data_IF_387815910997
#
_entry.id   IF_387815910997
#
_cell.length_a   1.000
_cell.length_b   1.000
_cell.length_c   1.000
_cell.angle_alpha   90.00
_cell.angle_beta   90.00
_cell.angle_gamma   90.00
#
_symmetry.space_group_name_H-M   'P 1'
#
loop_
_entity.id
_entity.type
_entity.pdbx_description
1 polymer ?
#
# COMPACT_ATOMS: atom_id res chain seq x y z
N UNK A 1 -2.59 -9.42 1.49
CA UNK A 1 -2.50 -8.04 1.62
C UNK A 1 -0.69 -7.64 1.07
N UNK A 2 -0.18 -6.37 0.64
CA UNK A 2 0.56 -6.17 0.59
C UNK A 2 1.47 -6.19 1.52
N UNK A 3 2.62 -6.98 1.26
CA UNK A 3 3.73 -6.52 2.55
C UNK A 3 5.03 -6.16 1.74
N UNK A 4 5.87 -5.42 2.10
CA UNK A 4 5.46 -4.26 3.70
C UNK A 4 4.39 -3.38 3.13
N UNK A 5 4.04 -2.47 4.50
CA UNK A 5 3.22 -1.89 4.49
C UNK A 5 3.10 -0.43 3.43
N UNK A 6 1.97 -0.28 2.89
CA UNK A 6 2.57 0.87 1.97
C UNK A 6 3.02 2.13 2.43
N UNK A 7 3.96 2.64 2.03
CA UNK A 7 4.62 3.94 2.33
C UNK A 7 4.15 5.39 1.11
N UNK A 8 3.42 5.95 0.92
CA UNK A 8 3.24 7.53 0.17
C UNK A 8 4.15 8.26 0.60
N UNK A 9 5.09 9.00 -0.25
CA UNK A 9 5.67 10.13 -0.32
C UNK A 9 4.74 11.30 -1.06
N UNK A 10 4.71 12.43 0.10
CA UNK A 10 4.27 14.26 -0.12
C UNK A 10 5.22 14.65 -1.05
N UNK A 11 5.54 15.10 -2.31
CA UNK A 11 6.15 16.15 -2.97
C UNK A 11 5.13 17.07 -3.13
N UNK A 12 5.67 18.59 -2.70
CA UNK A 12 5.15 19.55 -2.77
C UNK A 12 5.95 20.62 -3.88
N UNK A 13 5.34 20.91 -5.12
CA UNK A 13 6.23 21.75 -5.85
C UNK A 13 6.15 23.06 -6.44
N UNK A 14 6.96 24.01 -6.18
CA UNK A 14 5.94 25.37 -6.91
C UNK A 14 5.77 24.95 -8.20
N UNK A 15 4.66 25.27 -8.35
CA UNK A 15 3.85 25.13 -10.47
C UNK A 15 5.07 25.79 -11.63
N UNK A 16 5.40 27.14 -11.00
CA UNK A 16 6.35 27.71 -11.69
C UNK A 16 7.85 27.49 -11.90
N UNK A 17 8.32 27.01 -10.83
CA UNK A 17 10.06 26.94 -10.56
C UNK A 17 9.69 25.32 -10.73
N UNK A 18 9.06 24.33 -10.39
CA UNK A 18 9.51 23.06 -10.18
C UNK A 18 9.91 22.53 -8.75
N UNK A 19 10.63 24.07 -7.92
CA UNK A 19 11.21 23.67 -6.59
C UNK A 19 10.75 23.31 -6.06
N UNK A 20 10.50 21.89 -4.92
CA UNK A 20 9.97 21.47 -3.83
C UNK A 20 10.13 22.63 -2.88
N UNK A 21 8.82 22.83 -2.02
CA UNK A 21 8.37 23.59 -1.14
C UNK A 21 8.61 22.99 0.05
N UNK A 22 9.68 23.55 0.85
CA UNK A 22 10.12 22.27 2.25
C UNK A 22 9.26 23.02 3.49
N UNK A 23 9.02 23.89 3.29
CA UNK A 23 7.55 24.43 4.11
C UNK A 23 6.34 23.98 4.16
N UNK A 24 5.98 23.51 3.34
CA UNK A 24 4.53 22.90 2.46
C UNK A 24 4.67 20.81 3.35
N UNK A 25 6.29 20.57 3.48
CA UNK A 25 6.49 19.74 3.76
C UNK A 25 6.07 19.18 5.38
N UNK A 26 6.00 20.34 6.23
CA UNK A 26 5.94 20.27 7.69
C UNK A 26 4.37 20.65 8.15
N UNK A 27 3.38 21.39 6.73
CA UNK A 27 1.72 21.09 7.14
C UNK A 27 1.37 20.14 7.91
N UNK A 28 0.92 19.54 8.75
CA UNK A 28 0.82 18.38 10.28
C UNK A 28 -1.30 18.20 9.92
N UNK A 29 -1.94 19.51 8.96
CA UNK A 29 -2.61 18.68 9.11
C UNK A 29 -3.59 18.45 7.57
N UNK A 30 -2.19 17.37 6.69
CA UNK A 30 -2.31 16.93 5.80
C UNK A 30 -3.08 15.82 6.30
N UNK A 31 -3.89 14.60 5.40
CA UNK A 31 -4.46 13.54 5.93
C UNK A 31 -4.29 12.56 4.36
N UNK A 32 -3.54 11.68 4.29
CA UNK A 32 -4.14 10.43 3.65
C UNK A 32 -5.00 9.56 3.74
N UNK A 33 -6.38 9.08 3.09
CA UNK A 33 -7.11 8.20 3.13
C UNK A 33 -6.62 7.11 2.21
N UNK A 34 -7.01 5.88 2.71
CA UNK A 34 -6.82 4.74 1.53
C UNK A 34 -7.93 4.01 1.68
N UNK A 35 -8.31 3.63 0.07
CA UNK A 35 -9.21 2.47 -0.01
C UNK A 35 -9.21 1.51 -0.85
N UNK A 36 -9.74 0.71 -1.25
CA UNK A 36 -9.82 -0.64 -1.72
C UNK A 36 -10.34 -0.89 -3.60
N UNK A 37 -9.87 -0.78 -4.23
CA UNK A 37 -10.58 -1.01 -5.10
C UNK A 37 -10.15 -2.21 -5.96
N UNK A 38 -10.70 -2.47 -7.35
CA UNK A 38 -10.78 -3.50 -7.97
C UNK A 38 -9.57 -3.59 -8.77
N UNK A 39 -8.93 -4.67 -9.50
CA UNK A 39 -7.85 -4.74 -10.01
C UNK A 39 -7.52 -3.67 -11.13
N UNK A 40 -8.33 -3.35 -12.19
CA UNK A 40 -8.69 -2.25 -13.35
C UNK A 40 -8.53 -1.00 -12.72
N UNK A 41 -9.41 -0.51 -11.37
CA UNK A 41 -9.31 0.77 -11.02
C UNK A 41 -10.62 1.51 -11.33
N UNK A 42 -11.72 0.84 -11.79
CA UNK A 42 -12.74 1.12 -12.24
C UNK A 42 -13.63 1.18 -11.23
N UNK A 43 -13.88 0.64 -9.99
CA UNK A 43 -14.77 0.55 -8.83
C UNK A 43 -14.16 0.37 -7.47
N UNK A 44 -14.52 0.80 -6.77
CA UNK A 44 -14.30 1.06 -5.09
C UNK A 44 -14.76 -0.63 -4.45
N UNK A 45 -13.92 -1.56 -4.02
CA UNK A 45 -13.97 -2.42 -3.58
C UNK A 45 -13.61 -2.85 -1.83
N UNK A 46 -13.69 -1.50 -1.11
CA UNK A 46 -13.78 -1.35 0.43
C UNK A 46 -14.62 -2.00 1.10
N UNK A 47 -15.95 -1.57 0.75
CA UNK A 47 -17.23 -2.24 1.24
C UNK A 47 -17.62 -3.82 0.95
N UNK A 48 -17.87 -4.76 1.41
CA UNK A 48 -18.56 -5.93 0.98
C UNK A 48 -20.13 -6.20 1.14
N UNK A 49 -20.92 -6.07 0.64
CA UNK A 49 -22.00 -6.34 0.19
C UNK A 49 -22.50 -8.06 0.27
N UNK A 50 -23.37 -8.43 1.37
CA UNK A 50 -23.67 -9.75 1.55
C UNK A 50 -24.84 -9.88 0.97
N UNK A 51 -25.01 -10.91 0.75
CA UNK A 51 -26.74 -11.67 0.29
C UNK A 51 -27.80 -10.94 0.91
N UNK A 52 -27.70 -11.19 2.26
CA UNK A 52 -28.79 -10.66 3.32
C UNK A 52 -28.76 -8.78 3.19
N UNK A 53 -28.14 -8.01 2.34
CA UNK A 53 -27.62 -6.94 2.19
C UNK A 53 -27.38 -6.32 3.31
N UNK A 54 -26.19 -7.17 4.24
CA UNK A 54 -25.62 -6.60 5.04
C UNK A 54 -24.25 -6.00 4.55
N UNK A 55 -23.80 -4.90 5.30
CA UNK A 55 -22.60 -4.45 4.34
C UNK A 55 -21.13 -4.54 5.69
N UNK A 56 -20.37 -5.40 5.18
CA UNK A 56 -18.90 -5.67 5.84
C UNK A 56 -17.94 -5.28 5.89
N UNK A 57 -16.49 -4.47 6.05
CA UNK A 57 -15.75 -3.61 5.36
C UNK A 57 -14.50 -5.51 5.17
N UNK A 58 -14.60 -4.60 3.35
CA UNK A 58 -13.47 -5.76 3.07
C UNK A 58 -11.68 -5.24 3.24
N UNK A 59 -11.78 -3.97 3.49
CA UNK A 59 -10.57 -2.97 3.88
C UNK A 59 -10.65 -2.75 5.20
N UNK A 60 -9.76 -2.78 6.20
CA UNK A 60 -9.71 -3.08 7.53
C UNK A 60 -7.98 -2.57 8.08
N UNK A 61 -8.33 -2.16 9.38
CA UNK A 61 -7.09 -1.54 10.13
C UNK A 61 -7.46 0.45 9.93
N UNK A 62 -5.75 0.79 9.74
CA UNK A 62 -5.55 2.05 9.63
C UNK A 62 -5.90 2.04 8.21
N UNK A 63 -6.89 2.84 8.16
CA UNK A 63 -6.93 3.72 6.82
C UNK A 63 -6.94 5.03 6.42
N UNK A 64 -6.25 5.70 7.63
CA UNK A 64 -6.03 7.06 7.65
C UNK A 64 -4.23 6.87 7.89
N UNK A 65 -3.53 7.75 7.25
CA UNK A 65 -1.83 8.40 7.30
C UNK A 65 -2.02 9.62 7.72
N UNK A 66 -1.16 10.01 8.92
CA UNK A 66 -1.09 11.39 9.15
C UNK A 66 0.45 11.68 8.19
N UNK A 67 1.10 12.84 8.47
CA UNK A 67 2.25 13.02 7.88
C UNK A 67 3.32 12.60 8.40
N UNK A 68 4.70 12.26 8.43
CA UNK A 68 5.84 12.03 8.68
C UNK A 68 7.21 12.56 8.19
N UNK A 69 7.36 13.75 8.76
CA UNK A 69 8.67 14.48 8.60
C UNK A 69 10.16 13.30 8.95
N UNK A 70 10.62 12.65 7.48
CA UNK A 70 11.52 12.10 7.87
C UNK A 70 12.66 11.79 6.97
N UNK A 71 13.79 11.14 6.87
CA UNK A 71 14.76 11.08 5.79
C UNK A 71 14.25 9.36 5.26
N UNK A 72 14.41 9.62 3.88
CA UNK A 72 14.47 8.07 3.38
C UNK A 72 15.63 7.37 3.34
N UNK A 73 16.17 6.49 2.90
CA UNK A 73 17.32 5.03 2.66
C UNK A 73 18.27 6.36 2.39
N UNK A 74 18.44 7.38 1.58
CA UNK A 74 19.92 8.22 0.77
C UNK A 74 19.73 9.17 1.68
N UNK A 75 19.09 9.59 2.71
CA UNK A 75 19.36 10.48 3.40
C UNK A 75 18.37 12.27 3.41
N UNK A 76 17.69 11.82 2.65
CA UNK A 76 16.83 12.71 1.83
C UNK A 76 15.87 12.97 2.22
N UNK A 77 15.27 14.33 2.84
CA UNK A 77 14.10 15.00 3.76
C UNK A 77 12.95 15.02 3.13
N UNK A 78 11.48 14.33 3.90
CA UNK A 78 10.41 13.99 2.56
C UNK A 78 9.70 13.82 3.65
N UNK A 79 8.02 14.04 3.15
CA UNK A 79 7.14 14.02 3.97
C UNK A 79 6.07 12.71 3.74
N UNK A 80 6.48 11.58 4.45
CA UNK A 80 6.14 10.37 4.64
C UNK A 80 4.79 9.80 5.36
N UNK A 81 3.69 9.52 4.72
CA UNK A 81 2.16 8.54 5.22
C UNK A 81 2.56 7.38 5.00
N UNK A 82 2.57 6.32 6.30
CA UNK A 82 2.76 5.12 6.76
C UNK A 82 1.34 4.46 7.06
N UNK A 83 1.39 3.53 6.28
CA UNK A 83 0.05 2.05 6.26
C UNK A 83 0.25 1.25 7.14
N UNK A 84 0.92 0.97 8.56
CA UNK A 84 1.80 0.23 8.94
C UNK A 84 0.42 -1.30 9.34
N UNK A 85 -0.84 -0.83 9.04
CA UNK A 85 -2.07 -1.47 9.34
C UNK A 85 -3.10 -1.41 8.83
N UNK A 86 -3.09 -2.45 7.49
CA UNK A 86 -3.82 -2.55 6.28
C UNK A 86 -4.06 -4.29 6.62
N UNK A 87 -5.25 -4.69 6.35
CA UNK A 87 -5.48 -5.71 6.36
C UNK A 87 -7.17 -6.61 5.39
N UNK A 88 -7.24 -7.20 4.26
CA UNK A 88 -7.95 -7.15 3.28
C UNK A 88 -8.98 -8.17 3.36
N UNK A 89 -9.96 -8.74 4.09
CA UNK A 89 -10.62 -10.39 4.45
C UNK A 89 -10.43 -11.25 3.09
N UNK A 90 -11.22 -10.37 1.94
CA UNK A 90 -10.70 -11.51 0.72
C UNK A 90 -10.11 -11.69 -0.30
N UNK A 91 -9.52 -12.91 -0.74
CA UNK A 91 -8.90 -12.96 -1.84
C UNK A 91 -8.88 -12.68 -2.68
N UNK A 92 -7.99 -12.11 -3.50
CA UNK A 92 -7.69 -11.62 -5.25
C UNK A 92 -7.19 -10.21 -5.34
N UNK A 93 -7.27 -9.89 -6.50
CA UNK A 93 -6.65 -9.03 -7.36
C UNK A 93 -7.51 -7.45 -6.86
N UNK A 94 -6.27 -6.12 -6.42
CA UNK A 94 -7.20 -5.67 -6.25
C UNK A 94 -6.16 -4.58 -6.27
N UNK A 95 -6.18 -3.15 -6.55
CA UNK A 95 -4.84 -1.28 -6.25
C UNK A 95 -6.08 -1.06 -4.59
N UNK A 96 -4.74 -0.29 -4.22
CA UNK A 96 -5.34 0.56 -2.97
C UNK A 96 -5.21 2.14 -3.75
N UNK A 97 -6.37 2.74 -3.52
CA UNK A 97 -6.07 4.33 -3.84
C UNK A 97 -6.15 5.59 -2.78
N UNK A 98 -4.88 6.12 -3.01
CA UNK A 98 -4.50 7.13 -1.88
C UNK A 98 -5.09 8.53 -2.13
N UNK A 99 -5.74 9.28 -0.88
CA UNK A 99 -6.30 10.39 -1.41
C UNK A 99 -5.63 11.34 -0.51
N UNK A 100 -5.51 12.76 -0.76
CA UNK A 100 -4.47 13.13 0.34
C UNK A 100 -5.92 14.60 0.28
N UNK A 101 -6.45 14.78 1.25
CA UNK A 101 -6.98 16.19 1.58
C UNK A 101 -6.22 17.05 2.79
N UNK A 102 -6.31 18.17 3.03
CA UNK A 102 -5.73 19.36 3.71
C UNK A 102 -6.61 19.69 4.38
N UNK A 103 -6.74 19.25 6.17
CA UNK A 103 -7.70 20.04 6.92
C UNK A 103 -6.94 21.01 6.87
N UNK A 104 -8.99 22.30 6.85
CA UNK A 104 -8.59 23.70 7.43
C UNK A 104 -8.81 23.89 8.38
N UNK A 105 -8.25 24.42 10.02
CA UNK A 105 -8.94 24.61 11.25
C UNK A 105 -10.25 25.12 11.29
N UNK A 106 -9.96 26.33 10.09
CA UNK A 106 -11.01 27.04 9.99
C UNK A 106 -12.41 26.97 9.86
N UNK A 107 -12.43 25.76 8.59
CA UNK A 107 -13.33 24.95 8.16
C UNK A 107 -13.75 23.82 9.15
N UNK A 108 -13.56 23.42 10.28
CA UNK A 108 -13.64 22.54 11.01
C UNK A 108 -15.02 22.42 11.88
N UNK A 109 -15.89 22.74 11.03
CA UNK A 109 -17.30 22.59 11.55
C UNK A 109 -18.30 21.56 11.24
N UNK A 110 -19.34 21.21 11.67
CA UNK A 110 -20.58 20.26 11.46
C UNK A 110 -20.65 20.67 10.07
N UNK A 111 -20.71 19.51 9.50
CA UNK A 111 -21.02 19.74 7.55
C UNK A 111 -20.18 20.32 7.46
N UNK A 112 -18.80 21.06 7.51
CA UNK A 112 -17.90 21.05 6.39
C UNK A 112 -16.93 20.15 5.90
N UNK A 113 -16.43 20.52 4.72
CA UNK A 113 -15.58 19.52 3.70
C UNK A 113 -14.35 19.95 3.57
N UNK A 114 -13.46 19.01 3.57
CA UNK A 114 -12.14 19.40 2.68
C UNK A 114 -12.34 18.48 1.35
N UNK A 115 -12.04 19.60 0.55
CA UNK A 115 -11.68 19.11 -1.13
C UNK A 115 -10.33 17.43 -0.67
N UNK A 116 -10.30 16.84 -1.69
CA UNK A 116 -9.50 16.29 -2.43
C UNK A 116 -8.31 16.58 -2.97
N UNK A 117 -7.19 16.98 -2.40
CA UNK A 117 -5.99 17.50 -3.36
C UNK A 117 -5.55 17.09 -4.57
N UNK A 118 -5.12 15.74 -4.17
CA UNK A 118 -4.96 15.22 -5.16
C UNK A 118 -4.79 13.28 -4.61
N UNK A 119 -4.41 12.43 -5.74
CA UNK A 119 -4.45 10.95 -5.35
C UNK A 119 -3.50 10.12 -6.11
N UNK A 120 -3.64 9.25 -5.35
CA UNK A 120 -2.82 7.93 -6.06
C UNK A 120 -2.79 6.50 -5.95
N UNK A 121 -2.97 6.11 -7.17
CA UNK A 121 -3.52 4.45 -7.22
C UNK A 121 -1.61 3.58 -7.09
N UNK A 122 -2.14 2.66 -6.38
CA UNK A 122 -0.98 1.39 -6.23
C UNK A 122 -1.10 0.71 -7.85
N UNK A 123 -0.29 0.09 -7.74
CA UNK A 123 -0.08 -1.40 -8.54
C UNK A 123 -1.00 -2.44 -8.05
N UNK A 124 -1.60 -3.34 -9.14
CA UNK A 124 -2.07 -4.30 -8.86
C UNK A 124 -1.33 -5.64 -7.74
N UNK A 125 -1.83 -5.94 -6.54
CA UNK A 125 -1.54 -6.55 -5.75
C UNK A 125 -2.06 -8.02 -5.55
N UNK A 126 -2.21 -8.96 -4.96
CA UNK A 126 -2.66 -9.78 -4.93
C UNK A 126 -2.95 -10.57 -3.15
N UNK A 127 -3.99 -10.39 -2.47
CA UNK A 127 -4.26 -11.16 -1.21
C UNK A 127 -4.76 -12.45 -1.70
N UNK A 128 -3.84 -13.24 -1.09
CA UNK A 128 -3.52 -14.73 -0.84
C UNK A 128 -4.71 -15.60 -0.06
N UNK A 129 -4.90 -16.66 -0.24
CA UNK A 129 -5.37 -17.59 1.22
C UNK A 129 -4.51 -17.56 1.47
N UNK A 130 -4.48 -18.75 3.05
CA UNK A 130 -3.47 -19.01 3.87
C UNK A 130 -2.70 -20.25 3.22
N UNK A 131 -3.02 -20.60 2.37
CA UNK A 131 -2.53 -21.91 1.71
C UNK A 131 -1.63 -21.34 0.44
N UNK A 132 -2.17 -20.10 -0.14
CA UNK A 132 -1.21 -20.15 -1.25
C UNK A 132 -0.31 -18.75 -0.77
N UNK A 133 -0.29 -18.28 0.87
CA UNK A 133 0.31 -17.02 0.68
C UNK A 133 1.94 -17.15 0.75
N UNK A 134 2.64 -16.59 -0.40
CA UNK A 134 4.00 -16.71 -0.73
C UNK A 134 4.75 -16.51 0.93
N UNK A 135 4.30 -15.98 2.03
CA UNK A 135 5.13 -15.75 3.01
C UNK A 135 5.59 -13.97 3.18
N UNK A 136 5.95 -13.66 4.28
CA UNK A 136 6.01 -12.48 4.55
C UNK A 136 7.65 -11.76 3.72
N UNK A 137 7.22 -10.89 2.99
CA UNK A 137 8.67 -10.27 2.63
C UNK A 137 9.95 -9.38 3.69
N UNK A 138 10.86 -9.84 3.43
CA UNK A 138 11.59 -8.83 4.46
C UNK A 138 10.91 -7.06 4.28
N UNK A 139 11.51 -6.31 4.88
CA UNK A 139 11.32 -4.90 4.59
C UNK A 139 12.33 -4.42 4.05
N UNK A 140 12.21 -3.29 3.76
CA UNK A 140 12.68 -2.62 2.60
C UNK A 140 14.02 -1.71 3.63
N UNK A 141 14.83 -0.64 2.28
CA UNK A 141 15.64 0.13 2.97
C UNK A 141 14.88 1.63 3.40
N UNK A 142 13.73 1.88 3.04
CA UNK A 142 13.02 3.12 3.22
C UNK A 142 12.62 2.55 4.47
N UNK A 143 11.57 1.25 4.91
CA UNK A 143 10.91 1.18 6.14
C UNK A 143 11.84 1.02 7.21
N UNK A 144 13.04 0.16 6.86
CA UNK A 144 13.75 0.55 7.91
C UNK A 144 14.65 1.64 8.03
N UNK A 145 14.80 3.11 7.82
CA UNK A 145 15.41 3.99 7.64
C UNK A 145 14.11 5.17 8.51
N UNK A 146 12.83 5.09 7.69
CA UNK A 146 11.81 5.95 8.64
C UNK A 146 11.76 4.84 9.79
N UNK A 147 11.67 3.90 10.17
CA UNK A 147 11.52 2.97 11.78
C UNK A 147 12.46 3.70 12.63
N UNK A 148 13.67 4.07 12.23
CA UNK A 148 14.51 4.80 12.88
C UNK A 148 14.59 5.90 13.53
N UNK A 149 13.79 6.70 12.51
CA UNK A 149 13.76 8.12 12.70
C UNK A 149 12.01 8.08 13.34
N UNK A 150 11.49 7.14 13.86
CA UNK A 150 10.08 6.92 14.98
C UNK A 150 9.06 7.23 14.26
N UNK A 151 8.83 6.69 13.15
CA UNK A 151 7.34 6.51 12.49
C UNK A 151 7.18 5.11 12.89
N UNK A 152 5.67 4.96 13.28
CA UNK A 152 4.86 3.95 13.48
C UNK A 152 4.75 3.22 12.82
N UNK A 153 5.78 2.01 11.80
CA UNK A 153 5.98 1.25 11.03
C UNK A 153 6.84 0.08 11.94
N UNK A 154 6.36 -1.19 11.30
CA UNK A 154 7.23 -2.50 11.68
C UNK A 154 8.48 -2.98 10.53
N UNK A 155 9.33 -3.46 11.07
CA UNK A 155 10.59 -3.99 10.41
C UNK A 155 10.31 -5.57 10.31
N UNK A 156 9.92 -6.40 9.53
CA UNK A 156 9.74 -7.54 9.17
C UNK A 156 11.40 -8.11 8.76
N UNK A 157 11.92 -9.39 9.09
CA UNK A 157 13.15 -10.02 8.16
C UNK A 157 12.90 -10.81 7.36
N UNK A 158 11.38 -11.16 6.91
CA UNK A 158 10.98 -12.00 5.83
C UNK A 158 10.84 -13.75 6.50
N UNK A 159 10.44 -14.36 5.48
CA UNK A 159 10.23 -15.90 5.58
C UNK A 159 11.13 -16.29 4.59
N UNK A 160 12.54 -16.20 4.18
CA UNK A 160 13.53 -16.36 3.13
C UNK A 160 13.46 -17.79 2.07
N UNK A 161 12.93 -18.64 3.71
CA UNK A 161 13.07 -20.23 3.57
C UNK A 161 11.41 -20.71 2.64
N UNK A 162 10.77 -20.07 3.04
CA UNK A 162 8.74 -20.06 2.25
C UNK A 162 9.24 -19.79 0.94
N UNK A 163 9.50 -18.48 0.77
CA UNK A 163 9.81 -17.94 -0.44
C UNK A 163 10.83 -18.74 -1.79
N UNK A 164 11.77 -19.31 -1.33
CA UNK A 164 13.04 -20.62 -1.48
C UNK A 164 12.17 -21.74 -2.04
N UNK A 165 11.78 -21.96 -1.70
CA UNK A 165 11.04 -23.32 -1.63
C UNK A 165 10.14 -23.56 -2.35
N UNK A 166 9.43 -22.19 -2.57
CA UNK A 166 7.56 -22.19 -3.58
C UNK A 166 8.56 -21.63 -5.45
N UNK A 167 10.19 -21.15 -5.16
CA UNK A 167 10.21 -21.01 -6.47
C UNK A 167 10.74 -22.23 -7.11
N UNK A 168 11.66 -23.07 -6.34
CA UNK A 168 12.26 -24.02 -6.61
C UNK A 168 10.69 -25.42 -6.90
N UNK A 169 9.85 -25.44 -6.33
CA UNK A 169 8.36 -25.92 -7.24
C UNK A 169 7.76 -25.41 -8.09
N UNK A 170 7.49 -24.59 -8.51
CA UNK A 170 7.36 -23.73 -9.51
C UNK A 170 8.55 -23.89 -11.07
N UNK A 171 9.30 -23.68 -10.49
CA UNK A 171 10.68 -24.29 -11.58
C UNK A 171 10.61 -25.41 -11.66
N UNK A 172 10.32 -26.62 -11.12
CA UNK A 172 9.95 -28.08 -11.01
C UNK A 172 8.85 -28.22 -11.89
N UNK A 173 7.39 -27.82 -11.52
CA UNK A 173 6.42 -27.71 -12.54
C UNK A 173 6.66 -27.27 -14.04
N UNK A 174 6.96 -26.34 -14.09
CA UNK A 174 7.36 -25.70 -15.68
C UNK A 174 8.85 -26.47 -16.36
N UNK A 175 9.59 -27.68 -15.79
CA UNK A 175 9.83 -28.41 -16.40
C UNK A 175 9.43 -29.72 -16.61
N UNK A 176 8.50 -29.98 -15.94
CA UNK A 176 7.46 -31.33 -15.96
C UNK A 176 6.56 -30.64 -17.32
N UNK A 177 6.43 -29.35 -17.32
CA UNK A 177 5.47 -29.11 -17.98
C UNK A 177 5.98 -29.16 -19.70
N UNK A 178 7.32 -28.79 -19.59
CA UNK A 178 7.72 -28.19 -21.15
C UNK A 178 8.26 -30.19 -21.43
N UNK A 179 8.49 -30.97 -20.38
CA UNK A 179 8.83 -32.33 -21.00
C UNK A 179 7.79 -33.15 -21.35
N UNK A 180 6.64 -32.84 -20.65
CA UNK A 180 5.58 -33.35 -21.50
C UNK A 180 4.83 -33.04 -22.91
N UNK A 181 5.17 -31.60 -22.90
CA UNK A 181 4.97 -31.00 -24.39
C UNK A 181 5.73 -31.44 -25.63
N UNK A 182 7.27 -31.91 -24.77
CA UNK A 182 8.12 -32.39 -25.77
C UNK A 182 7.40 -34.27 -26.11
N UNK A 183 7.30 -34.81 -25.34
CA UNK A 183 6.70 -35.96 -25.20
C UNK A 183 5.62 -36.34 -26.47
N UNK A 184 4.64 -35.04 -26.30
CA UNK A 184 3.82 -35.42 -27.11
C UNK A 184 3.43 -34.81 -28.29
N UNK A 185 4.53 -34.30 -28.83
CA UNK A 185 5.51 -33.56 -30.63
C UNK A 185 5.82 -34.57 -31.28
N UNK A 186 6.49 -35.63 -30.64
CA UNK A 186 6.67 -37.03 -31.15
C UNK A 186 6.04 -37.96 -31.47
#
# INVERSE_FOLDING_TARGET
MPHPPPIIQLLVTDPKTGIAEQEELRYSLNVVHCTLWNADGTSEETALIQPDRRTTRRLMGQLVASPSVAKDEHDNEGCFFCFPDLSCRTHGRYRLRFVLMRIDPMNLHVGGSSPILTEVMSDVFTVYTAKDFPGMRPSSALTRALKLQGCNIQVKKGNEKALARKRLTASQEHEEDEEMKRRRRM
#
